data_IF_413459122019
#
_entry.id   IF_413459122019
#
_cell.length_a   1.000
_cell.length_b   1.000
_cell.length_c   1.000
_cell.angle_alpha   90.00
_cell.angle_beta   90.00
_cell.angle_gamma   90.00
#
_symmetry.space_group_name_H-M   'P 1'
#
loop_
_entity.id
_entity.type
_entity.pdbx_description
1 polymer ?
#
# COMPACT_ATOMS: atom_id res chain seq x y z
N UNK A 1 -7.34 -5.81 -16.71
CA UNK A 1 -7.23 -7.08 -15.66
C UNK A 1 -8.05 -7.97 -16.21
N UNK A 2 -8.34 -9.40 -16.31
CA UNK A 2 -8.25 -10.27 -16.74
C UNK A 2 -9.90 -10.16 -15.83
N UNK A 3 -11.11 -10.53 -16.18
CA UNK A 3 -12.02 -10.93 -15.35
C UNK A 3 -11.92 -12.49 -15.15
N UNK A 4 -12.83 -12.79 -13.62
CA UNK A 4 -13.11 -14.30 -13.29
C UNK A 4 -14.17 -14.50 -14.37
N UNK A 5 -14.72 -14.41 -15.04
CA UNK A 5 -15.42 -14.93 -16.24
C UNK A 5 -14.56 -15.34 -17.18
N UNK A 6 -13.75 -14.43 -17.82
CA UNK A 6 -12.98 -14.80 -18.72
C UNK A 6 -11.67 -15.73 -18.27
N UNK A 7 -11.05 -15.90 -17.27
CA UNK A 7 -10.59 -17.49 -16.58
C UNK A 7 -11.62 -18.67 -16.66
N UNK A 8 -12.40 -18.60 -16.00
CA UNK A 8 -13.18 -19.47 -16.17
C UNK A 8 -13.74 -20.12 -17.53
N UNK A 9 -14.00 -18.80 -18.53
CA UNK A 9 -13.92 -19.34 -19.85
C UNK A 9 -12.66 -19.68 -20.61
N UNK A 10 -11.63 -19.29 -20.25
CA UNK A 10 -10.53 -20.06 -20.71
C UNK A 10 -10.61 -21.36 -20.62
N UNK A 11 -10.99 -21.81 -19.42
CA UNK A 11 -10.92 -23.50 -19.22
C UNK A 11 -11.96 -24.36 -19.10
N UNK A 12 -13.37 -23.87 -19.53
CA UNK A 12 -14.13 -24.45 -20.10
C UNK A 12 -13.97 -24.59 -21.31
N UNK A 13 -13.17 -23.94 -22.17
CA UNK A 13 -12.93 -24.35 -23.81
C UNK A 13 -11.64 -25.29 -23.46
N UNK A 14 -10.67 -25.13 -22.69
CA UNK A 14 -9.68 -26.20 -23.07
C UNK A 14 -10.48 -27.28 -22.64
N UNK A 15 -10.98 -27.53 -21.53
CA UNK A 15 -11.66 -28.46 -20.97
C UNK A 15 -12.33 -29.38 -22.25
N UNK A 16 -13.54 -28.69 -23.44
CA UNK A 16 -13.79 -28.77 -24.23
C UNK A 16 -12.87 -29.06 -25.88
N UNK A 17 -11.57 -29.23 -25.20
CA UNK A 17 -10.57 -29.56 -25.96
C UNK A 17 -9.61 -28.30 -27.11
N UNK A 18 -10.80 -27.54 -27.13
CA UNK A 18 -9.87 -26.04 -28.33
C UNK A 18 -8.30 -26.02 -27.49
N UNK A 19 -7.55 -25.64 -28.73
CA UNK A 19 -6.47 -25.35 -28.61
C UNK A 19 -6.19 -23.73 -28.21
N UNK A 20 -4.88 -23.78 -27.75
CA UNK A 20 -4.81 -22.13 -27.01
C UNK A 20 -4.90 -21.56 -28.23
N UNK A 21 -4.61 -21.56 -29.20
CA UNK A 21 -4.64 -20.39 -30.64
C UNK A 21 -6.02 -19.89 -30.48
N UNK A 22 -7.28 -21.26 -30.44
CA UNK A 22 -8.45 -20.93 -30.43
C UNK A 22 -8.85 -20.13 -29.97
N UNK A 23 -8.90 -20.83 -28.26
CA UNK A 23 -9.13 -20.16 -27.37
C UNK A 23 -9.00 -18.32 -26.81
N UNK A 24 -7.50 -18.31 -27.64
CA UNK A 24 -7.11 -16.78 -27.86
C UNK A 24 -7.67 -16.32 -29.07
N UNK A 25 -8.24 -16.25 -29.81
CA UNK A 25 -8.80 -15.79 -30.93
C UNK A 25 -10.20 -15.77 -30.57
N UNK A 26 -10.98 -16.36 -29.58
CA UNK A 26 -12.71 -16.16 -29.56
C UNK A 26 -12.62 -15.22 -28.55
N UNK A 27 -11.53 -15.18 -27.00
CA UNK A 27 -11.42 -14.38 -26.22
C UNK A 27 -11.15 -13.19 -26.44
N UNK A 28 -10.04 -12.81 -27.66
CA UNK A 28 -9.46 -11.87 -28.00
C UNK A 28 -8.43 -11.24 -27.23
N UNK A 29 -7.44 -12.67 -26.51
CA UNK A 29 -6.50 -12.57 -25.80
C UNK A 29 -5.14 -12.64 -26.28
N UNK A 30 -4.09 -12.35 -25.32
CA UNK A 30 -2.84 -12.87 -26.09
C UNK A 30 -2.72 -14.49 -25.74
N UNK A 31 -2.29 -15.02 -26.66
CA UNK A 31 -1.64 -16.88 -26.54
C UNK A 31 -0.97 -16.98 -25.25
N UNK A 32 0.15 -16.05 -24.64
CA UNK A 32 0.72 -16.01 -23.23
C UNK A 32 -0.33 -15.96 -21.82
N UNK A 33 -1.30 -15.09 -22.42
CA UNK A 33 -2.36 -14.45 -20.92
C UNK A 33 -3.00 -16.50 -21.28
N UNK A 34 -3.67 -16.88 -21.74
CA UNK A 34 -4.52 -18.24 -22.17
C UNK A 34 -3.04 -19.17 -21.20
N UNK A 35 -2.26 -19.33 -22.17
CA UNK A 35 -1.03 -20.07 -21.97
C UNK A 35 -0.87 -20.19 -19.82
N UNK A 36 -0.94 -18.85 -19.40
CA UNK A 36 -0.57 -18.34 -18.22
C UNK A 36 -1.85 -19.38 -17.34
N UNK A 37 -2.94 -19.12 -17.71
CA UNK A 37 -4.31 -19.01 -17.04
C UNK A 37 -4.53 -20.67 -17.19
N UNK A 38 -3.99 -21.53 -17.93
CA UNK A 38 -4.10 -22.75 -18.12
C UNK A 38 -3.14 -23.28 -17.18
N UNK A 39 -1.72 -23.12 -17.01
CA UNK A 39 -0.84 -23.60 -16.25
C UNK A 39 -1.37 -23.36 -14.79
N UNK A 40 -1.48 -21.94 -14.38
CA UNK A 40 -1.91 -21.80 -13.15
C UNK A 40 -3.37 -21.83 -12.71
N UNK A 41 -3.16 -23.22 -11.92
CA UNK A 41 -4.93 -23.28 -11.80
C UNK A 41 -5.56 -22.52 -11.11
N UNK A 42 -4.86 -21.29 -10.57
CA UNK A 42 -5.51 -20.37 -9.59
C UNK A 42 -5.61 -19.28 -10.18
N UNK A 43 -6.96 -18.39 -10.38
CA UNK A 43 -6.25 -16.77 -10.77
C UNK A 43 -5.68 -16.39 -10.18
N UNK A 44 -3.99 -15.14 -10.92
CA UNK A 44 -3.21 -14.66 -9.79
C UNK A 44 -4.11 -13.76 -9.51
N UNK A 45 -3.95 -14.45 -7.71
CA UNK A 45 -4.53 -13.27 -6.79
C UNK A 45 -3.05 -12.06 -6.72
N UNK A 46 -3.70 -11.11 -7.40
CA UNK A 46 -2.47 -10.02 -6.85
C UNK A 46 -2.52 -9.92 -5.24
N UNK A 47 -1.36 -10.85 -5.11
CA UNK A 47 -0.67 -10.38 -3.30
C UNK A 47 -1.05 -8.88 -3.55
N UNK A 48 -1.45 -8.05 -2.16
CA UNK A 48 -1.44 -6.91 -1.67
C UNK A 48 0.43 -6.86 -1.90
N UNK A 49 1.18 -6.38 -2.00
CA UNK A 49 2.74 -6.07 -2.31
C UNK A 49 2.89 -6.00 -0.38
N UNK A 50 3.63 -6.57 -0.05
CA UNK A 50 4.03 -6.75 1.22
C UNK A 50 4.78 -4.84 1.55
N UNK A 51 4.03 -4.30 2.37
CA UNK A 51 4.23 -2.85 2.54
C UNK A 51 5.93 -2.52 3.02
N UNK A 52 6.42 -1.88 2.02
CA UNK A 52 7.56 -1.19 1.90
C UNK A 52 8.50 -0.99 3.50
N UNK A 53 9.29 -1.40 3.86
CA UNK A 53 9.98 -1.08 5.23
C UNK A 53 10.21 0.47 4.50
N UNK A 54 9.69 1.32 5.56
CA UNK A 54 9.96 2.79 5.30
C UNK A 54 11.03 3.60 6.41
N UNK A 55 11.61 4.03 5.91
CA UNK A 55 12.88 4.32 6.62
C UNK A 55 12.93 5.03 8.13
N UNK A 56 11.77 5.52 8.04
CA UNK A 56 10.98 6.00 9.08
C UNK A 56 10.63 4.79 10.23
N UNK A 57 10.33 3.65 9.90
CA UNK A 57 10.15 2.62 10.94
C UNK A 57 10.91 2.43 12.20
N UNK A 58 11.84 2.32 12.29
CA UNK A 58 12.89 2.06 13.36
C UNK A 58 12.63 3.19 14.63
N UNK A 59 12.01 4.59 13.78
CA UNK A 59 12.04 5.97 14.78
C UNK A 59 10.48 6.09 15.34
N UNK A 60 9.73 5.06 15.07
CA UNK A 60 8.22 5.44 15.31
C UNK A 60 8.12 5.76 16.24
N UNK A 61 8.36 4.64 17.20
CA UNK A 61 8.25 4.59 18.73
C UNK A 61 8.88 5.49 19.69
N UNK A 62 10.13 6.04 18.96
CA UNK A 62 10.65 7.22 19.62
C UNK A 62 10.09 8.49 19.55
N UNK A 63 9.18 8.55 18.37
CA UNK A 63 8.23 9.83 17.74
C UNK A 63 7.05 9.86 18.57
N UNK A 64 6.40 8.83 18.77
CA UNK A 64 5.07 8.18 19.62
C UNK A 64 5.07 8.61 21.33
N UNK A 65 6.56 8.20 21.93
CA UNK A 65 6.73 8.40 23.26
C UNK A 65 6.93 10.18 23.36
N UNK A 66 7.89 10.80 22.33
CA UNK A 66 7.95 11.94 22.07
C UNK A 66 6.79 13.01 22.41
N UNK A 67 5.57 12.61 21.20
CA UNK A 67 4.52 13.31 21.08
C UNK A 67 3.69 12.79 22.20
N UNK A 68 3.64 12.06 23.03
CA UNK A 68 3.07 11.40 24.12
C UNK A 68 3.42 12.28 25.72
N UNK A 69 4.81 12.22 25.40
CA UNK A 69 5.41 13.29 26.64
C UNK A 69 5.20 14.74 26.66
N UNK A 70 5.18 15.01 25.31
CA UNK A 70 4.74 16.36 25.28
C UNK A 70 3.39 17.23 24.96
N UNK A 71 2.33 16.55 25.45
CA UNK A 71 1.05 16.60 25.73
C UNK A 71 1.07 17.70 26.87
N UNK A 72 0.33 18.53 26.90
CA UNK A 72 -0.98 18.97 25.97
C UNK A 72 -0.17 19.68 24.59
N UNK A 73 0.67 20.06 24.72
CA UNK A 73 1.57 21.06 23.75
C UNK A 73 2.07 20.24 22.70
N UNK A 74 2.41 20.77 21.40
CA UNK A 74 2.45 20.02 20.25
C UNK A 74 4.23 20.35 20.18
N UNK A 75 5.30 19.32 19.90
CA UNK A 75 6.54 19.70 19.08
C UNK A 75 6.55 19.47 17.25
N UNK A 76 7.69 20.72 17.15
CA UNK A 76 7.08 20.91 15.60
C UNK A 76 7.95 19.97 14.88
N UNK A 77 7.73 19.57 13.90
CA UNK A 77 8.38 18.46 12.69
C UNK A 77 9.80 18.75 12.71
N UNK A 78 9.96 19.88 12.32
CA UNK A 78 11.38 20.80 12.00
C UNK A 78 12.59 19.66 13.58
N UNK A 79 11.83 19.96 14.80
CA UNK A 79 12.59 19.40 16.03
C UNK A 79 12.71 17.98 16.36
N UNK A 80 11.68 17.61 15.59
CA UNK A 80 11.70 15.93 16.00
C UNK A 80 12.36 15.08 14.71
N UNK A 81 12.71 16.01 13.61
CA UNK A 81 13.48 15.72 12.53
C UNK A 81 14.92 15.50 12.85
N UNK A 82 15.08 16.60 13.67
CA UNK A 82 17.03 16.46 14.20
C UNK A 82 17.24 15.75 15.24
N UNK A 83 16.22 15.57 16.33
CA UNK A 83 16.33 14.48 16.88
C UNK A 83 16.25 13.16 16.52
N UNK A 84 15.78 12.87 15.35
CA UNK A 84 16.10 11.33 14.80
C UNK A 84 17.12 11.52 13.72
N UNK A 85 17.27 12.62 13.41
CA UNK A 85 18.45 12.99 12.08
C UNK A 85 19.77 12.47 13.49
N UNK A 86 19.71 13.13 14.66
CA UNK A 86 20.65 12.21 15.48
C UNK A 86 20.62 11.14 15.98
N UNK A 87 19.98 10.71 15.99
CA UNK A 87 19.72 8.71 16.11
C UNK A 87 19.57 7.96 14.73
N UNK A 88 20.41 9.05 13.53
CA UNK A 88 20.60 7.89 12.12
C UNK A 88 19.83 8.64 11.52
N UNK A 89 18.48 9.09 11.10
CA UNK A 89 17.57 8.72 10.32
C UNK A 89 18.10 9.61 8.96
N UNK A 90 18.23 9.18 7.59
CA UNK A 90 18.54 9.50 6.50
C UNK A 90 17.43 10.07 5.72
N UNK A 91 16.15 10.23 6.48
CA UNK A 91 15.23 10.35 5.29
C UNK A 91 14.56 11.71 5.37
N UNK A 92 13.97 11.87 4.83
CA UNK A 92 13.00 13.27 4.75
C UNK A 92 12.00 13.99 5.76
N UNK A 93 11.82 15.24 5.83
CA UNK A 93 11.02 15.96 6.46
C UNK A 93 9.31 15.45 5.90
N UNK A 94 9.25 15.66 4.50
CA UNK A 94 7.67 14.71 4.29
C UNK A 94 7.05 13.37 4.63
N UNK A 95 8.17 12.72 4.89
CA UNK A 95 7.49 11.40 5.39
C UNK A 95 7.27 11.53 7.01
N UNK A 96 7.91 12.05 7.55
CA UNK A 96 7.89 12.30 9.15
C UNK A 96 6.11 13.24 9.19
N UNK A 97 6.17 14.54 8.47
CA UNK A 97 5.26 14.96 8.62
C UNK A 97 3.36 14.48 8.28
N UNK A 98 4.02 13.27 7.10
CA UNK A 98 3.09 12.49 6.70
C UNK A 98 2.39 11.90 8.40
N UNK A 99 3.35 10.78 8.82
CA UNK A 99 3.26 10.38 10.09
C UNK A 99 3.02 10.88 10.91
N UNK A 100 3.37 12.19 11.83
CA UNK A 100 2.96 12.97 12.76
C UNK A 100 1.77 13.35 12.45
N UNK A 101 0.98 14.06 10.92
CA UNK A 101 -0.48 14.61 11.10
C UNK A 101 -1.11 13.46 11.50
N UNK A 102 -1.81 12.46 11.84
CA UNK A 102 -2.62 12.12 12.99
C UNK A 102 -2.53 11.45 14.29
N UNK A 103 -1.13 11.92 14.30
CA UNK A 103 -0.95 11.97 15.89
C UNK A 103 -1.47 13.39 16.53
N UNK A 104 -1.20 14.64 15.64
CA UNK A 104 -1.69 16.30 15.90
C UNK A 104 -3.21 15.70 16.65
N UNK A 105 -3.29 15.97 17.72
CA UNK A 105 -4.63 16.17 18.05
C UNK A 105 -4.50 17.70 17.87
N UNK A 106 -5.50 18.21 17.10
CA UNK A 106 -6.18 19.48 17.09
C UNK A 106 -7.04 20.13 18.34
N UNK A 107 -6.65 21.41 19.20
CA UNK A 107 -7.73 21.67 20.04
C UNK A 107 -8.81 21.91 19.53
N UNK A 108 -10.09 21.96 19.72
CA UNK A 108 -10.66 22.19 19.23
C UNK A 108 -11.47 23.63 20.01
N UNK A 109 -10.86 25.24 19.65
CA UNK A 109 -10.63 26.41 20.33
C UNK A 109 -12.65 26.54 20.40
N UNK A 110 -13.26 26.36 21.43
CA UNK A 110 -14.74 26.84 21.51
C UNK A 110 -14.52 28.50 20.79
N UNK A 111 -15.79 28.56 20.23
CA UNK A 111 -15.64 29.42 19.76
C UNK A 111 -17.08 30.00 19.85
N UNK A 112 -16.29 31.22 20.90
CA UNK A 112 -16.82 32.22 21.54
C UNK A 112 -17.64 33.20 20.62
N UNK A 113 -19.15 32.76 20.49
CA UNK A 113 -19.83 34.05 20.20
C UNK A 113 -19.92 35.03 21.15
N UNK A 114 -19.88 36.40 20.88
CA UNK A 114 -19.76 37.40 21.31
C UNK A 114 -21.46 38.20 20.91
#
# INVERSE_FOLDING_TARGET
MLTQEQSVEIKVLARQGHSIKAIARELGLSRNTVRKYLRDAGLPHYKPRPPRAYKLDPFKDYLQARAEAARPHWIPATVLLREIQALGYAGGISQLKVYLAPLKCRPVEPVVRF
#
